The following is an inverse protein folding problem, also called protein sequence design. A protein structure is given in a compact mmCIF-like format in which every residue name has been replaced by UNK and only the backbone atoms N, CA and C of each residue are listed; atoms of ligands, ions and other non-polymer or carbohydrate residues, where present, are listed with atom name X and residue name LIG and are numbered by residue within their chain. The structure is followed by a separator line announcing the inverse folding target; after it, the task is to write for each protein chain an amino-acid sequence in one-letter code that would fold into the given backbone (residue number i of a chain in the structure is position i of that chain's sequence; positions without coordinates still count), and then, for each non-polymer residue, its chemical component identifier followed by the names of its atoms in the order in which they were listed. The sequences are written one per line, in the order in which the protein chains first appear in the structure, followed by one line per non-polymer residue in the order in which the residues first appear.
data_IF_151836240559
#
_entry.id   IF_151836240559
#
_cell.length_a   1.000
_cell.length_b   1.000
_cell.length_c   1.000
_cell.angle_alpha   90.00
_cell.angle_beta   90.00
_cell.angle_gamma   90.00
#
_symmetry.space_group_name_H-M   'P 1'
#
loop_
_entity.id
_entity.type
_entity.pdbx_description
1 polymer ?
#
# COMPACT_ATOMS: atom_id res chain seq x y z
N UNK A 1 30.77 2.95 -20.96
CA UNK A 1 31.73 3.58 -19.90
C UNK A 1 30.72 4.12 -18.82
N UNK A 2 31.25 5.20 -18.21
CA UNK A 2 30.44 5.63 -17.07
C UNK A 2 29.67 6.62 -18.19
N UNK A 3 30.03 7.16 -18.86
CA UNK A 3 28.98 8.56 -19.59
C UNK A 3 27.91 7.65 -20.08
N UNK A 4 27.83 6.53 -21.02
CA UNK A 4 27.31 5.49 -21.58
C UNK A 4 25.73 5.00 -20.71
N UNK A 5 26.70 4.77 -19.48
CA UNK A 5 25.88 4.56 -18.23
C UNK A 5 24.53 5.48 -17.90
N UNK A 6 25.50 6.69 -17.50
CA UNK A 6 24.54 7.54 -17.20
C UNK A 6 23.53 8.06 -18.25
N UNK A 7 23.80 7.72 -19.83
CA UNK A 7 22.99 8.45 -20.53
C UNK A 7 22.00 7.03 -20.44
N UNK A 8 22.07 6.41 -19.99
CA UNK A 8 20.75 5.63 -20.20
C UNK A 8 20.08 5.15 -18.71
N UNK A 9 20.02 6.34 -17.87
CA UNK A 9 19.54 6.16 -16.40
C UNK A 9 18.20 7.28 -16.98
N UNK A 10 17.41 7.00 -16.08
CA UNK A 10 16.21 7.99 -16.66
C UNK A 10 16.50 9.39 -15.55
N UNK A 11 16.23 10.07 -16.51
CA UNK A 11 16.77 11.80 -16.19
C UNK A 11 16.26 12.06 -14.32
N UNK A 12 15.34 11.56 -14.09
CA UNK A 12 15.01 11.30 -12.40
C UNK A 12 15.59 11.08 -11.61
N UNK A 13 16.72 9.79 -11.95
CA UNK A 13 16.99 9.06 -10.55
C UNK A 13 18.63 8.98 -11.16
N UNK A 14 18.90 9.95 -12.25
CA UNK A 14 20.58 10.13 -12.68
C UNK A 14 21.75 11.16 -11.45
N UNK A 15 20.95 11.54 -10.79
CA UNK A 15 21.87 12.75 -9.83
C UNK A 15 21.77 11.66 -8.67
N UNK A 16 21.19 10.97 -8.25
CA UNK A 16 20.95 9.71 -6.89
C UNK A 16 22.18 8.75 -7.11
N UNK A 17 21.90 8.21 -8.81
CA UNK A 17 22.82 7.00 -8.74
C UNK A 17 24.12 7.54 -9.54
N UNK A 18 24.06 8.82 -9.78
CA UNK A 18 25.90 9.50 -9.74
C UNK A 18 26.27 9.31 -8.60
N UNK A 19 25.64 9.98 -7.51
CA UNK A 19 26.02 10.33 -6.05
C UNK A 19 26.67 9.05 -5.39
N UNK A 20 25.60 7.99 -5.81
CA UNK A 20 25.79 6.54 -4.99
C UNK A 20 26.77 6.01 -5.41
N UNK A 21 26.99 6.39 -6.86
CA UNK A 21 28.18 5.55 -7.26
C UNK A 21 30.01 6.42 -7.55
N UNK A 22 29.63 7.59 -7.50
CA UNK A 22 31.35 8.68 -6.90
C UNK A 22 31.33 8.55 -5.72
N UNK A 23 30.62 8.28 -4.55
CA UNK A 23 31.09 7.83 -3.42
C UNK A 23 31.61 6.51 -2.95
N UNK A 24 31.09 5.20 -3.87
CA UNK A 24 31.48 4.08 -4.01
C UNK A 24 32.94 3.66 -4.64
N UNK A 25 33.11 4.63 -5.54
CA UNK A 25 34.78 4.81 -6.49
C UNK A 25 35.21 5.55 -5.60
N UNK A 26 34.84 6.83 -4.93
CA UNK A 26 36.15 7.85 -3.90
C UNK A 26 36.11 6.93 -2.60
N UNK A 27 35.64 5.95 -1.95
CA UNK A 27 35.60 4.91 -1.11
C UNK A 27 36.00 3.77 -1.24
N UNK A 28 36.57 3.72 -2.83
CA UNK A 28 36.72 1.68 -3.45
C UNK A 28 35.97 0.99 -2.70
N UNK A 29 34.62 1.13 -2.29
CA UNK A 29 33.69 0.60 -1.24
C UNK A 29 32.81 -0.45 -2.34
N UNK A 30 31.98 -0.95 -1.25
CA UNK A 30 30.27 -1.12 -2.15
C UNK A 30 29.63 -0.44 -2.67
N UNK A 31 29.03 -0.47 -3.96
CA UNK A 31 28.13 0.07 -4.56
C UNK A 31 27.26 -0.67 -4.87
N UNK A 32 25.88 -0.01 -4.10
CA UNK A 32 24.38 -0.46 -4.48
C UNK A 32 23.56 0.38 -4.25
N UNK A 33 23.01 0.39 -6.01
CA UNK A 33 21.79 1.38 -5.98
C UNK A 33 20.48 0.56 -6.64
N UNK A 34 19.56 1.37 -7.06
CA UNK A 34 18.68 1.15 -7.82
C UNK A 34 17.78 1.95 -8.35
N UNK A 35 17.66 2.15 -9.71
CA UNK A 35 17.35 2.98 -11.05
C UNK A 35 16.96 2.63 -11.93
N UNK A 36 16.24 3.34 -12.45
CA UNK A 36 15.35 3.06 -13.94
C UNK A 36 16.42 3.26 -14.76
N UNK A 37 16.21 1.99 -15.93
CA UNK A 37 17.19 2.66 -17.41
C UNK A 37 16.03 3.20 -18.48
N UNK A 38 16.25 4.31 -19.22
CA UNK A 38 15.09 4.68 -20.34
C UNK A 38 15.50 4.41 -21.28
N UNK A 39 14.86 3.20 -22.26
CA UNK A 39 15.73 2.26 -23.39
C UNK A 39 15.43 3.40 -24.53
N UNK A 40 15.98 2.95 -25.90
CA UNK A 40 15.70 3.93 -26.49
C UNK A 40 14.25 3.79 -27.43
N UNK A 41 13.64 2.55 -27.13
CA UNK A 41 12.22 2.63 -27.50
C UNK A 41 11.50 3.01 -26.13
N UNK A 42 12.20 3.85 -25.13
CA UNK A 42 10.70 4.68 -24.59
C UNK A 42 10.38 4.17 -23.15
N UNK A 43 10.97 2.42 -23.40
CA UNK A 43 10.48 1.46 -22.45
C UNK A 43 11.19 1.73 -20.98
N UNK A 44 10.64 1.46 -19.63
CA UNK A 44 10.99 1.75 -18.22
C UNK A 44 11.58 0.41 -18.01
N UNK A 45 12.84 0.57 -17.44
CA UNK A 45 13.14 -0.27 -16.17
C UNK A 45 13.85 -0.43 -15.46
N UNK A 46 13.54 -0.91 -14.41
CA UNK A 46 13.92 -1.16 -13.15
C UNK A 46 15.21 -1.97 -12.89
N UNK A 47 16.41 -1.57 -12.68
CA UNK A 47 17.59 -2.34 -12.18
C UNK A 47 17.73 -2.21 -11.42
N UNK A 48 18.50 -2.99 -9.99
CA UNK A 48 19.08 -3.07 -9.24
C UNK A 48 20.68 -3.49 -9.08
N UNK A 49 21.54 -2.94 -8.85
CA UNK A 49 22.90 -2.99 -8.90
C UNK A 49 23.53 -3.21 -7.64
N UNK A 50 24.61 -3.72 -8.31
CA UNK A 50 25.52 -4.00 -6.74
C UNK A 50 26.78 -4.36 -7.34
N UNK A 51 28.01 -3.83 -6.84
CA UNK A 51 28.57 -3.90 -7.23
C UNK A 51 30.62 -3.86 -6.10
N UNK A 52 31.53 -4.02 -6.29
CA UNK A 52 32.51 -3.81 -5.44
C UNK A 52 33.77 -3.27 -6.39
N UNK A 53 34.60 -2.36 -5.39
CA UNK A 53 35.99 -2.18 -6.67
C UNK A 53 37.08 -3.27 -6.19
N UNK A 54 38.34 -3.55 -6.95
CA UNK A 54 38.98 -4.00 -6.85
C UNK A 54 40.40 -3.55 -7.20
N UNK A 55 41.37 -3.44 -6.56
CA UNK A 55 42.26 -3.33 -7.20
C UNK A 55 43.25 -4.37 -8.62
N UNK A 56 43.41 -3.91 -9.62
CA UNK A 56 44.22 -4.92 -10.70
C UNK A 56 45.63 -4.93 -10.17
N UNK A 57 46.10 -5.85 -10.65
CA UNK A 57 48.05 -5.73 -10.97
C UNK A 57 48.54 -5.04 -11.29
N UNK A 58 47.99 -3.75 -12.18
CA UNK A 58 48.40 -2.33 -12.00
C UNK A 58 48.24 -1.05 -11.38
N UNK A 59 47.80 -1.52 -10.25
CA UNK A 59 47.12 -0.54 -9.34
C UNK A 59 45.86 0.17 -9.81
N UNK A 60 45.31 -0.35 -11.13
CA UNK A 60 43.92 0.38 -11.06
C UNK A 60 42.69 -0.31 -10.73
N UNK A 61 41.83 0.64 -10.43
CA UNK A 61 40.97 0.05 -9.75
C UNK A 61 39.38 -0.58 -10.70
N UNK A 62 39.17 -1.27 -10.60
CA UNK A 62 38.29 -1.83 -11.61
C UNK A 62 36.91 -2.42 -10.55
N UNK A 63 35.81 -1.93 -11.22
CA UNK A 63 34.52 -2.40 -10.78
C UNK A 63 33.71 -3.63 -11.21
N UNK A 64 33.58 -4.60 -10.20
CA UNK A 64 33.10 -5.47 -10.61
C UNK A 64 31.50 -5.91 -9.74
N UNK A 65 29.95 -6.03 -10.64
CA UNK A 65 28.95 -6.27 -10.44
C UNK A 65 27.98 -6.98 -10.69
N UNK A 66 26.97 -6.91 -10.66
CA UNK A 66 25.66 -7.58 -11.01
C UNK A 66 24.92 -6.65 -11.06
N UNK A 67 23.99 -6.55 -11.98
CA UNK A 67 22.97 -6.24 -12.45
C UNK A 67 21.22 -6.81 -12.42
N UNK A 68 20.41 -6.53 -12.05
CA UNK A 68 19.22 -7.36 -11.93
C UNK A 68 18.45 -6.09 -12.43
N UNK A 69 17.56 -6.85 -13.43
CA UNK A 69 16.24 -6.80 -14.37
C UNK A 69 15.00 -7.24 -12.88
N UNK A 70 14.72 -5.53 -12.63
CA UNK A 70 13.53 -6.00 -11.53
C UNK A 70 12.00 -5.26 -11.37
N UNK A 71 12.45 -5.05 -12.76
CA UNK A 71 10.93 -4.35 -13.40
C UNK A 71 9.61 -5.13 -12.82
N UNK A 72 9.63 -6.47 -13.52
CA UNK A 72 8.41 -7.23 -12.60
C UNK A 72 8.03 -7.20 -11.42
N UNK A 73 9.09 -7.71 -10.55
CA UNK A 73 9.26 -7.11 -9.02
C UNK A 73 8.19 -5.79 -8.42
N UNK A 74 8.76 -5.07 -9.10
CA UNK A 74 8.22 -3.50 -8.64
C UNK A 74 6.94 -3.11 -9.75
N UNK A 75 6.65 -3.83 -10.83
CA UNK A 75 5.36 -3.47 -11.06
C UNK A 75 4.37 -4.45 -10.29
N UNK A 76 4.60 -5.76 -10.15
CA UNK A 76 3.79 -6.56 -9.04
C UNK A 76 3.27 -5.93 -7.98
N UNK A 77 4.43 -5.53 -7.39
CA UNK A 77 4.47 -4.88 -6.09
C UNK A 77 4.01 -3.52 -6.29
N UNK A 78 3.48 -2.67 -6.82
CA UNK A 78 2.97 -1.35 -7.41
C UNK A 78 1.75 -1.61 -7.42
N UNK A 79 1.08 -2.78 -8.38
CA UNK A 79 -0.13 -3.21 -8.34
C UNK A 79 -0.77 -3.58 -7.55
N UNK A 80 0.14 -4.86 -6.90
CA UNK A 80 -0.79 -5.15 -5.01
C UNK A 80 -0.96 -3.76 -4.14
N UNK A 81 -0.13 -3.05 -4.38
CA UNK A 81 -0.38 -1.73 -3.53
C UNK A 81 -1.45 -1.34 -3.82
N UNK A 82 -1.51 -0.99 -5.08
CA UNK A 82 -3.15 -0.50 -5.52
C UNK A 82 -4.39 -0.94 -5.63
N UNK A 83 -4.01 -2.59 -5.53
CA UNK A 83 -5.12 -3.64 -5.60
C UNK A 83 -5.71 -3.18 -3.85
N UNK A 84 -4.75 -4.08 -2.83
CA UNK A 84 -4.90 -3.62 -1.42
C UNK A 84 -6.13 -2.06 -1.48
N UNK A 85 -5.13 -1.27 -1.38
CA UNK A 85 -6.46 0.30 -1.19
C UNK A 85 -7.37 0.47 -1.97
N UNK A 86 -7.26 -0.07 -2.97
CA UNK A 86 -8.78 0.49 -3.75
C UNK A 86 -9.69 -1.26 -2.91
N UNK A 87 -9.51 -2.41 -2.50
CA UNK A 87 -10.03 -3.24 -1.27
C UNK A 87 -10.40 -2.66 -0.80
N UNK A 88 -9.48 -2.25 0.04
CA UNK A 88 -9.65 -1.81 1.55
C UNK A 88 -10.60 -0.31 1.54
N UNK A 89 -10.31 0.63 1.20
CA UNK A 89 -11.30 1.18 0.68
C UNK A 89 -13.13 1.00 0.41
N UNK A 90 -13.42 0.09 -0.53
CA UNK A 90 -14.65 -0.91 -0.76
C UNK A 90 -15.22 -1.53 0.21
N UNK A 91 -13.87 -2.19 1.02
CA UNK A 91 -14.46 -2.98 2.22
C UNK A 91 -14.75 -1.77 3.30
N UNK A 92 -14.18 -0.83 3.56
CA UNK A 92 -15.37 0.48 4.72
C UNK A 92 -16.26 0.94 4.14
N UNK A 93 -16.32 1.28 2.51
CA UNK A 93 -17.75 1.77 2.34
C UNK A 93 -18.60 0.39 2.32
N UNK A 94 -18.25 -0.91 2.11
CA UNK A 94 -19.35 -1.65 2.11
C UNK A 94 -20.09 -1.88 3.92
N UNK A 95 -18.89 -2.01 4.90
CA UNK A 95 -19.08 -1.68 6.18
C UNK A 95 -20.49 -0.96 6.49
N UNK A 96 -19.85 0.80 6.41
CA UNK A 96 -20.27 1.58 6.13
C UNK A 96 -22.19 1.52 6.04
N UNK A 97 -22.02 1.03 4.74
CA UNK A 97 -23.54 0.94 4.02
C UNK A 97 -24.49 -0.52 5.01
N UNK A 98 -23.66 -1.53 5.21
CA UNK A 98 -24.16 -2.41 5.86
C UNK A 98 -24.56 -1.79 7.34
N UNK A 99 -23.87 -0.82 7.73
CA UNK A 99 -24.56 -0.72 9.32
C UNK A 99 -25.20 0.00 9.45
N UNK A 100 -26.06 0.81 8.57
CA UNK A 100 -26.79 1.98 7.67
C UNK A 100 -28.20 1.20 7.41
N UNK A 101 -28.17 0.21 6.75
CA UNK A 101 -29.33 -0.63 6.86
C UNK A 101 -29.40 -1.77 7.97
N UNK A 102 -28.37 -1.95 8.41
CA UNK A 102 -28.75 -3.00 9.64
C UNK A 102 -29.66 -1.95 10.66
N UNK A 103 -29.20 -0.23 10.95
CA UNK A 103 -29.97 0.87 11.96
C UNK A 103 -30.95 1.26 11.13
N UNK A 104 -31.50 1.03 9.86
CA UNK A 104 -32.57 1.56 9.51
C UNK A 104 -33.85 -0.14 9.40
N UNK A 105 -33.17 -1.08 9.56
CA UNK A 105 -33.64 -2.23 9.85
C UNK A 105 -34.59 -2.53 11.10
N UNK A 106 -33.43 -2.12 12.25
CA UNK A 106 -33.63 -2.05 13.39
C UNK A 106 -33.99 -0.71 14.36
N UNK A 107 -34.47 0.34 13.95
CA UNK A 107 -34.81 1.44 14.37
C UNK A 107 -36.24 2.24 13.90
N UNK A 108 -36.87 3.36 14.17
CA UNK A 108 -38.07 3.39 13.40
C UNK A 108 -37.77 4.84 13.31
N UNK A 109 -37.71 4.99 12.04
CA UNK A 109 -37.66 6.23 10.90
C UNK A 109 -37.95 7.96 11.62
N UNK A 110 -38.81 7.67 12.14
CA UNK A 110 -39.42 8.98 12.81
C UNK A 110 -38.59 9.52 14.19
N UNK A 111 -38.37 8.51 14.93
CA UNK A 111 -37.53 8.69 16.65
C UNK A 111 -36.40 8.16 16.92
N UNK A 112 -36.04 7.67 15.53
CA UNK A 112 -34.42 6.86 15.62
C UNK A 112 -34.52 6.12 17.02
N UNK A 113 -35.58 5.60 17.70
CA UNK A 113 -35.35 4.34 18.67
C UNK A 113 -35.55 3.38 18.26
N UNK A 114 -35.01 2.00 18.87
CA UNK A 114 -34.90 0.83 18.44
C UNK A 114 -36.72 0.47 18.25
N UNK A 115 -36.76 -0.29 17.49
CA UNK A 115 -38.19 -0.84 16.60
C UNK A 115 -38.48 -2.06 17.26
N UNK A 116 -39.48 -2.64 17.07
CA UNK A 116 -40.25 -3.70 17.44
C UNK A 116 -39.34 -4.97 16.87
N UNK A 117 -38.95 -4.81 16.32
CA UNK A 117 -38.13 -6.27 15.80
C UNK A 117 -37.16 -6.02 16.67
N UNK A 118 -36.33 -5.16 16.73
CA UNK A 118 -34.81 -5.02 17.64
C UNK A 118 -35.18 -5.83 19.17
N UNK A 119 -36.38 -5.13 19.53
CA UNK A 119 -36.50 -5.12 20.75
C UNK A 119 -37.33 -7.07 20.90
N UNK A 120 -37.63 -7.22 20.24
CA UNK A 120 -37.43 -9.27 19.95
C UNK A 120 -37.08 -9.54 19.74
N UNK A 121 -35.66 -9.09 19.24
CA UNK A 121 -34.44 -9.96 18.94
C UNK A 121 -33.39 -9.62 20.49
N UNK A 122 -33.53 -8.28 21.22
CA UNK A 122 -32.80 -8.60 22.49
C UNK A 122 -33.66 -9.41 23.54
N UNK A 123 -34.73 -9.53 23.78
CA UNK A 123 -35.90 -9.90 24.39
C UNK A 123 -35.96 -11.90 24.24
N UNK A 124 -35.66 -12.15 23.12
CA UNK A 124 -35.01 -13.71 22.18
C UNK A 124 -33.66 -13.86 23.01
N UNK A 125 -32.59 -12.50 22.80
CA UNK A 125 -31.11 -13.23 23.69
C UNK A 125 -31.07 -13.45 25.21
N UNK A 126 -32.20 -12.63 25.90
CA UNK A 126 -32.40 -12.33 27.40
C UNK A 126 -32.51 -13.98 27.55
N UNK A 127 -31.83 -14.68 28.29
CA UNK A 127 -32.30 -16.22 29.19
C UNK A 127 -32.02 -16.00 30.59
N UNK A 128 -31.88 -14.77 30.99
CA UNK A 128 -31.86 -14.86 32.52
C UNK A 128 -33.28 -14.12 33.19
N UNK A 129 -33.61 -15.01 34.68
CA UNK A 129 -35.25 -14.35 34.82
C UNK A 129 -34.96 -12.69 35.37
N UNK A 130 -33.97 -11.76 35.39
CA UNK A 130 -34.04 -10.64 35.56
C UNK A 130 -34.20 -9.64 34.45
N UNK A 131 -35.28 -9.85 33.62
CA UNK A 131 -35.36 -8.55 32.45
C UNK A 131 -36.78 -8.37 32.88
N UNK A 132 -37.24 -7.08 33.27
CA UNK A 132 -38.47 -6.75 33.15
C UNK A 132 -38.90 -5.62 31.98
N UNK A 133 -39.80 -5.00 31.43
CA UNK A 133 -40.38 -4.81 30.59
C UNK A 133 -41.24 -4.01 31.08
N UNK A 134 -41.13 -2.32 30.60
CA UNK A 134 -41.89 -1.24 30.67
C UNK A 134 -42.65 -0.78 29.52
N UNK A 135 -43.83 -0.54 29.56
CA UNK A 135 -44.90 0.06 28.32
C UNK A 135 -45.14 1.12 28.71
N UNK A 136 -45.20 1.96 28.11
CA UNK A 136 -45.20 3.57 28.61
C UNK A 136 -46.30 3.74 27.73
N UNK A 137 -47.89 4.18 27.46
CA UNK A 137 -48.27 4.82 25.97
C UNK A 137 -48.62 6.45 26.83
N UNK A 138 -48.62 6.60 25.61
CA UNK A 138 -48.81 8.53 25.39
C UNK A 138 -49.83 8.79 25.00
N UNK A 139 -50.76 9.14 25.96
CA UNK A 139 -51.54 9.84 25.67
C UNK A 139 -52.03 10.93 25.23
N UNK A 140 -52.51 10.92 24.00
CA UNK A 140 -53.01 12.01 22.93
C UNK A 140 -52.38 12.34 21.76
N UNK A 141 -51.65 11.59 21.08
CA UNK A 141 -50.79 11.38 19.61
C UNK A 141 -52.48 10.97 18.64
N UNK A 142 -52.07 11.69 18.13
CA UNK A 142 -53.44 12.23 17.18
C UNK A 142 -52.92 11.48 15.80
#
# INVERSE_FOLDING_TARGET
GYDDWALTIHPDDLERARRDFDTAAATQGRYSSQYRLLLPDGTVRHVRTRAGFLQDVDDTPKMIGAEWDVTSDVLLNENLVHERQSSESKNAELETAKARIEHVALHDSLTGLPNRRYLDEMLAGAHDDRTALLHLDLDRFK
#
